data_IF_982649596409
#
_entry.id   IF_982649596409
#
_cell.length_a   1.000
_cell.length_b   1.000
_cell.length_c   1.000
_cell.angle_alpha   90.00
_cell.angle_beta   90.00
_cell.angle_gamma   90.00
#
_symmetry.space_group_name_H-M   'P 1'
#
loop_
_entity.id
_entity.type
_entity.pdbx_description
1 polymer ?
#
# COMPACT_ATOMS: atom_id res chain seq x y z
N UNK A 1 -1.03 26.91 -29.89
CA UNK A 1 -2.07 27.29 -28.54
C UNK A 1 -3.10 26.49 -28.69
N UNK A 2 -3.69 25.66 -30.04
CA UNK A 2 -4.10 24.33 -30.12
C UNK A 2 -3.98 22.97 -29.15
N UNK A 3 -2.57 22.99 -29.30
CA UNK A 3 -1.80 21.64 -28.46
C UNK A 3 -1.79 21.96 -27.27
N UNK A 4 -1.71 23.05 -26.65
CA UNK A 4 -1.74 23.54 -25.00
C UNK A 4 -3.04 23.82 -24.31
N UNK A 5 -4.01 23.93 -25.31
CA UNK A 5 -5.47 23.29 -24.29
C UNK A 5 -5.88 22.17 -24.73
N UNK A 6 -5.69 21.30 -25.47
CA UNK A 6 -5.80 20.11 -25.46
C UNK A 6 -5.28 19.25 -24.38
N UNK A 7 -3.64 19.78 -24.14
CA UNK A 7 -2.95 19.13 -22.80
C UNK A 7 -3.86 19.39 -21.37
N UNK A 8 -4.17 20.72 -21.46
CA UNK A 8 -4.87 21.48 -20.20
C UNK A 8 -6.14 20.78 -20.16
N UNK A 9 -6.83 20.37 -21.15
CA UNK A 9 -8.38 19.79 -20.82
C UNK A 9 -8.17 17.98 -20.22
N UNK A 10 -7.04 17.44 -20.99
CA UNK A 10 -6.54 16.06 -20.61
C UNK A 10 -6.12 16.01 -19.31
N UNK A 11 -5.45 16.66 -18.71
CA UNK A 11 -5.16 17.00 -16.92
C UNK A 11 -6.13 17.56 -16.50
N UNK A 12 -7.21 18.48 -16.93
CA UNK A 12 -8.47 18.70 -15.97
C UNK A 12 -9.60 17.96 -15.82
N UNK A 13 -9.45 16.60 -17.15
CA UNK A 13 -10.24 16.12 -17.03
C UNK A 13 -9.83 14.72 -16.09
N UNK A 14 -8.42 14.39 -16.26
CA UNK A 14 -8.01 13.61 -15.23
C UNK A 14 -8.24 13.44 -13.67
N UNK A 15 -7.91 14.83 -13.88
CA UNK A 15 -8.19 15.90 -12.07
C UNK A 15 -9.89 14.86 -11.72
N UNK A 16 -10.62 15.42 -12.56
CA UNK A 16 -12.21 14.99 -12.28
C UNK A 16 -12.82 14.19 -12.25
N UNK A 17 -11.74 13.29 -13.03
CA UNK A 17 -12.08 11.47 -12.90
C UNK A 17 -11.50 11.30 -11.41
N UNK A 18 -10.25 11.67 -11.07
CA UNK A 18 -9.88 11.03 -10.09
C UNK A 18 -10.73 11.74 -9.16
N UNK A 19 -11.40 13.14 -8.86
CA UNK A 19 -12.25 13.60 -7.60
C UNK A 19 -13.19 13.02 -7.73
N UNK A 20 -14.05 12.36 -8.93
CA UNK A 20 -15.41 12.27 -8.89
C UNK A 20 -15.54 10.46 -8.82
N UNK A 21 -15.12 9.70 -8.75
CA UNK A 21 -15.24 8.16 -7.86
C UNK A 21 -16.09 8.39 -6.16
N UNK A 22 -17.00 9.09 -6.02
CA UNK A 22 -17.27 8.73 -4.59
C UNK A 22 -17.61 7.00 -4.54
N UNK A 23 -16.44 7.15 -3.07
CA UNK A 23 -16.46 5.88 -2.48
C UNK A 23 -17.33 5.79 -1.79
N UNK A 24 -18.55 6.06 -1.79
CA UNK A 24 -19.85 6.20 -0.85
C UNK A 24 -20.56 5.22 -1.02
N UNK A 25 -20.03 3.95 -1.28
CA UNK A 25 -20.60 2.86 -0.86
C UNK A 25 -20.21 2.82 0.66
N UNK A 26 -21.50 2.67 1.63
CA UNK A 26 -21.54 2.46 3.10
C UNK A 26 -21.65 1.38 2.78
N UNK A 27 -20.41 0.33 2.91
CA UNK A 27 -20.30 -0.72 3.33
C UNK A 27 -21.22 -0.57 4.67
N UNK A 28 -22.52 -1.23 4.98
CA UNK A 28 -23.31 -1.18 6.06
C UNK A 28 -23.16 -2.78 6.62
N UNK A 29 -21.92 -2.75 7.57
CA UNK A 29 -21.93 -4.24 8.00
C UNK A 29 -22.47 -3.95 9.45
N UNK A 30 -22.71 -4.69 10.07
CA UNK A 30 -23.37 -4.67 11.83
C UNK A 30 -22.28 -5.79 12.64
N UNK A 31 -22.10 -5.35 13.64
CA UNK A 31 -21.60 -6.61 14.75
C UNK A 31 -22.28 -6.85 16.13
N UNK A 32 -22.16 -8.08 16.53
CA UNK A 32 -22.93 -8.60 17.63
C UNK A 32 -21.76 -8.68 18.92
N UNK A 33 -21.82 -8.29 20.21
CA UNK A 33 -20.79 -8.59 21.24
C UNK A 33 -21.54 -9.98 21.78
N UNK A 34 -20.67 -11.12 21.82
CA UNK A 34 -20.73 -12.27 22.26
C UNK A 34 -19.99 -12.76 24.02
N UNK A 35 -20.71 -13.69 24.17
CA UNK A 35 -19.89 -14.17 25.36
C UNK A 35 -18.65 -15.86 25.19
N UNK A 36 -18.56 -15.42 24.12
CA UNK A 36 -17.63 -16.36 23.50
C UNK A 36 -15.93 -15.91 23.59
N UNK A 37 -14.97 -16.73 24.14
CA UNK A 37 -13.29 -16.48 24.25
C UNK A 37 -12.88 -17.01 22.72
N UNK A 38 -12.19 -16.43 22.48
CA UNK A 38 -11.23 -17.45 21.11
C UNK A 38 -11.08 -18.60 21.26
N UNK A 39 -10.72 -19.44 22.19
CA UNK A 39 -10.65 -20.27 22.62
C UNK A 39 -11.81 -21.19 22.28
N UNK A 40 -13.03 -20.67 22.65
CA UNK A 40 -14.29 -21.27 22.72
C UNK A 40 -14.75 -21.07 20.69
N UNK A 41 -14.14 -20.44 20.52
CA UNK A 41 -14.42 -19.85 18.86
C UNK A 41 -13.73 -20.93 18.58
N UNK A 42 -12.34 -21.37 18.37
CA UNK A 42 -11.69 -22.34 18.00
C UNK A 42 -12.27 -23.69 18.18
N UNK A 43 -13.01 -23.70 19.30
CA UNK A 43 -13.42 -25.72 19.48
C UNK A 43 -14.95 -25.09 18.70
N UNK A 44 -15.27 -24.56 18.30
CA UNK A 44 -17.04 -24.61 17.63
C UNK A 44 -17.10 -25.82 16.47
N UNK A 45 -17.94 -26.50 16.81
CA UNK A 45 -17.80 -27.36 15.35
C UNK A 45 -18.53 -27.08 14.31
N UNK A 46 -17.68 -27.28 12.92
CA UNK A 46 -17.97 -26.53 11.60
C UNK A 46 -19.43 -27.38 11.08
N UNK A 47 -20.73 -26.43 10.81
CA UNK A 47 -21.78 -26.88 10.69
C UNK A 47 -22.18 -26.84 9.23
N UNK A 48 -22.38 -28.19 9.09
CA UNK A 48 -22.79 -28.53 7.63
C UNK A 48 -24.23 -27.84 7.32
N UNK A 49 -24.81 -27.25 6.39
CA UNK A 49 -26.06 -26.71 5.93
C UNK A 49 -26.61 -27.01 4.41
N UNK A 50 -27.38 -26.89 3.91
CA UNK A 50 -28.02 -26.66 3.36
C UNK A 50 -29.42 -25.57 2.72
N UNK A 51 -29.54 -24.99 4.08
CA UNK A 51 -30.62 -23.74 3.69
C UNK A 51 -29.63 -22.64 4.95
N UNK A 52 -29.71 -21.49 4.86
CA UNK A 52 -29.56 -20.33 5.63
C UNK A 52 -30.44 -21.11 7.45
N UNK A 53 -31.57 -21.49 7.23
CA UNK A 53 -32.20 -22.36 8.50
C UNK A 53 -31.62 -22.72 9.16
N UNK A 54 -30.93 -23.52 8.87
CA UNK A 54 -30.12 -24.57 9.46
C UNK A 54 -28.64 -24.16 9.94
N UNK A 55 -28.24 -22.85 9.92
CA UNK A 55 -27.24 -22.13 10.83
C UNK A 55 -27.74 -21.60 12.10
N UNK A 56 -26.47 -21.29 12.67
CA UNK A 56 -27.14 -20.72 14.32
C UNK A 56 -27.30 -19.47 14.04
N UNK A 57 -27.61 -18.52 15.16
CA UNK A 57 -27.75 -17.09 15.51
C UNK A 57 -26.66 -16.57 15.09
N UNK A 58 -25.67 -17.11 15.42
CA UNK A 58 -24.17 -16.00 15.21
C UNK A 58 -23.15 -16.87 13.26
N UNK A 59 -24.11 -16.60 12.38
CA UNK A 59 -23.70 -17.20 11.19
C UNK A 59 -24.47 -16.10 10.55
N UNK A 60 -23.37 -15.87 9.34
CA UNK A 60 -23.64 -15.09 8.15
C UNK A 60 -24.65 -15.57 6.70
N UNK A 61 -25.19 -17.07 7.22
CA UNK A 61 -26.25 -17.67 6.51
C UNK A 61 -25.30 -18.88 5.86
N UNK A 62 -25.53 -20.22 5.27
CA UNK A 62 -24.82 -21.27 4.19
C UNK A 62 -24.28 -20.91 3.09
N UNK A 63 -22.82 -20.57 3.33
CA UNK A 63 -21.88 -20.84 2.26
C UNK A 63 -21.60 -21.72 1.57
N UNK A 64 -21.40 -22.08 0.48
CA UNK A 64 -20.48 -22.79 -0.71
C UNK A 64 -19.15 -22.26 -0.31
N UNK A 65 -18.03 -23.32 0.00
CA UNK A 65 -16.76 -23.63 -0.18
C UNK A 65 -16.14 -24.44 -0.95
N UNK A 66 -15.25 -23.99 -1.64
CA UNK A 66 -14.79 -24.69 -2.73
C UNK A 66 -13.22 -24.68 -2.20
N UNK A 67 -12.61 -26.24 -2.30
CA UNK A 67 -11.29 -26.72 -1.70
C UNK A 67 -10.78 -28.01 -2.83
N UNK A 68 -9.33 -27.57 -3.35
CA UNK A 68 -9.09 -28.08 -4.39
C UNK A 68 -7.67 -29.45 -3.38
N UNK A 69 -8.40 -30.58 -4.06
CA UNK A 69 -7.70 -31.60 -3.12
C UNK A 69 -6.50 -32.03 -3.70
N UNK A 70 -5.97 -31.56 -5.17
CA UNK A 70 -5.49 -31.95 -5.92
C UNK A 70 -5.57 -32.55 -7.61
N UNK A 71 -6.46 -33.21 -7.10
CA UNK A 71 -7.19 -33.72 -8.32
C UNK A 71 -8.88 -33.19 -8.71
N UNK A 72 -9.48 -32.61 -7.91
CA UNK A 72 -10.98 -31.69 -8.36
C UNK A 72 -11.11 -30.90 -7.04
N UNK A 73 -12.00 -29.78 -7.22
CA UNK A 73 -12.98 -28.62 -6.66
C UNK A 73 -13.77 -29.75 -5.56
N UNK A 74 -13.37 -30.01 -4.49
CA UNK A 74 -14.47 -30.43 -3.45
C UNK A 74 -15.38 -29.16 -2.64
N UNK A 75 -16.79 -29.37 -2.78
CA UNK A 75 -17.98 -28.63 -2.85
C UNK A 75 -18.71 -28.67 -1.29
N UNK A 76 -18.59 -28.14 -0.58
CA UNK A 76 -19.12 -28.06 0.80
C UNK A 76 -19.64 -26.37 1.20
N UNK A 77 -21.22 -27.23 1.83
CA UNK A 77 -21.84 -26.33 1.76
C UNK A 77 -22.03 -26.01 3.82
N UNK A 78 -21.49 -24.90 4.01
CA UNK A 78 -21.04 -24.87 5.73
C UNK A 78 -21.69 -23.85 5.96
N UNK A 79 -21.70 -23.07 7.51
CA UNK A 79 -22.18 -21.68 7.90
C UNK A 79 -21.14 -21.57 8.50
N UNK A 80 -21.37 -19.70 7.59
CA UNK A 80 -20.29 -18.86 7.76
C UNK A 80 -20.38 -18.67 8.79
N UNK A 81 -19.02 -18.26 9.56
CA UNK A 81 -19.05 -17.39 10.86
C UNK A 81 -17.84 -16.79 10.83
N UNK A 82 -17.65 -15.67 11.24
CA UNK A 82 -16.50 -14.42 11.35
C UNK A 82 -16.77 -14.17 12.46
N UNK A 83 -15.38 -13.82 13.75
CA UNK A 83 -15.75 -13.77 14.94
C UNK A 83 -14.30 -12.45 14.77
N UNK A 84 -14.10 -11.55 15.71
CA UNK A 84 -12.98 -10.98 15.77
C UNK A 84 -12.59 -10.98 17.51
N UNK A 85 -11.72 -10.84 17.88
CA UNK A 85 -11.36 -11.46 19.02
C UNK A 85 -10.20 -10.66 19.60
N UNK A 86 -9.78 -10.44 20.89
CA UNK A 86 -8.39 -10.84 21.27
C UNK A 86 -8.38 -11.95 22.35
N UNK A 87 -7.09 -11.94 22.50
CA UNK A 87 -6.45 -13.15 23.33
C UNK A 87 -7.43 -13.61 24.82
N UNK A 88 -7.49 -12.84 25.53
CA UNK A 88 -8.35 -13.14 26.57
C UNK A 88 -9.48 -12.01 26.90
N UNK A 89 -9.89 -11.99 25.62
CA UNK A 89 -11.52 -11.30 26.05
C UNK A 89 -12.60 -12.29 25.36
N UNK A 90 -13.63 -11.48 25.19
CA UNK A 90 -15.23 -11.97 24.60
C UNK A 90 -14.20 -11.75 23.10
N UNK A 91 -15.10 -12.10 22.05
CA UNK A 91 -14.81 -11.36 20.80
C UNK A 91 -16.20 -11.49 20.13
N UNK A 92 -16.55 -10.59 19.03
CA UNK A 92 -17.58 -10.48 18.74
C UNK A 92 -17.84 -10.77 17.44
N UNK A 93 -18.72 -11.18 16.60
CA UNK A 93 -19.54 -11.32 15.64
C UNK A 93 -19.43 -10.51 14.36
N UNK A 94 -19.36 -10.83 13.60
CA UNK A 94 -18.98 -9.83 12.29
C UNK A 94 -20.54 -10.36 11.57
N UNK A 95 -21.20 -9.68 11.40
CA UNK A 95 -22.41 -9.99 10.38
C UNK A 95 -22.12 -9.21 9.08
N UNK A 96 -22.14 -10.17 7.90
CA UNK A 96 -21.99 -9.69 6.57
C UNK A 96 -20.87 -8.40 6.71
N UNK A 97 -19.83 -8.39 7.32
CA UNK A 97 -18.55 -7.25 7.37
C UNK A 97 -17.51 -7.42 7.18
N UNK A 98 -16.61 -6.69 6.20
CA UNK A 98 -15.40 -6.29 6.26
C UNK A 98 -14.92 -5.65 7.73
N UNK A 99 -13.98 -5.70 7.52
CA UNK A 99 -13.21 -4.60 9.09
C UNK A 99 -12.93 -3.52 8.21
N UNK A 100 -12.27 -3.68 7.22
CA UNK A 100 -11.96 -2.54 6.15
C UNK A 100 -12.09 -3.20 4.27
N UNK A 101 -12.13 -2.08 3.51
CA UNK A 101 -11.98 -1.93 2.11
C UNK A 101 -10.23 -1.73 1.73
N UNK A 102 -9.93 -1.62 0.27
CA UNK A 102 -9.29 -0.81 -0.20
C UNK A 102 -9.43 -0.01 -0.92
N UNK A 103 -9.40 1.33 -0.85
CA UNK A 103 -9.56 1.99 -1.84
C UNK A 103 -8.64 2.43 -3.33
N UNK A 104 -9.18 3.13 -4.34
CA UNK A 104 -8.60 3.28 -5.61
C UNK A 104 -7.31 3.99 -5.68
N UNK A 105 -6.90 4.56 -4.42
CA UNK A 105 -5.30 4.77 -4.22
C UNK A 105 -4.47 3.62 -3.68
N UNK A 106 -4.63 2.23 -3.38
CA UNK A 106 -4.29 0.73 -2.76
C UNK A 106 -3.61 1.09 -1.37
N UNK A 107 -4.42 2.18 -0.71
CA UNK A 107 -4.85 2.48 0.59
C UNK A 107 -6.01 2.05 1.19
N UNK A 108 -5.36 0.85 2.70
CA UNK A 108 -5.86 0.27 3.18
C UNK A 108 -7.51 1.64 4.23
N UNK A 109 -8.99 1.10 3.98
CA UNK A 109 -9.26 2.33 4.88
C UNK A 109 -10.78 1.39 5.73
N UNK A 110 -10.50 1.09 7.32
CA UNK A 110 -11.38 1.13 8.16
C UNK A 110 -12.93 1.46 8.61
N UNK A 111 -13.56 0.49 8.46
CA UNK A 111 -15.16 0.45 8.22
C UNK A 111 -15.89 1.07 9.87
N UNK A 112 -15.87 1.84 10.16
CA UNK A 112 -16.57 2.05 11.46
C UNK A 112 -18.04 1.80 11.23
N UNK A 113 -18.67 0.97 12.87
CA UNK A 113 -19.96 0.82 12.85
C UNK A 113 -20.98 1.64 13.55
N UNK A 114 -21.90 1.36 12.97
CA UNK A 114 -23.17 2.90 13.27
C UNK A 114 -23.58 2.64 14.67
N UNK A 115 -23.70 1.41 15.05
CA UNK A 115 -24.48 1.64 16.30
C UNK A 115 -24.17 1.72 17.85
N UNK A 116 -22.48 1.50 17.33
CA UNK A 116 -21.42 1.53 18.89
C UNK A 116 -20.14 2.78 18.58
N UNK A 117 -20.12 3.50 17.33
CA UNK A 117 -19.03 3.99 16.84
C UNK A 117 -17.81 3.07 16.61
N UNK A 118 -17.69 1.95 17.48
CA UNK A 118 -16.74 1.07 17.62
C UNK A 118 -15.94 0.86 16.20
N UNK A 119 -14.58 1.52 15.94
CA UNK A 119 -13.64 0.77 14.36
C UNK A 119 -12.82 -0.41 14.83
N UNK A 120 -12.89 -1.19 14.32
CA UNK A 120 -12.82 -2.34 13.89
C UNK A 120 -11.55 -2.84 13.45
N UNK A 121 -11.16 -1.97 12.26
CA UNK A 121 -10.08 -1.79 11.77
C UNK A 121 -8.84 -1.36 12.46
N UNK A 122 -7.64 -1.60 12.27
CA UNK A 122 -6.47 -0.82 13.07
C UNK A 122 -5.51 -0.99 12.35
N UNK A 123 -4.72 0.55 12.24
CA UNK A 123 -3.65 0.35 11.30
C UNK A 123 -1.98 0.14 12.44
N UNK A 124 -1.26 -0.56 11.36
CA UNK A 124 0.06 -0.64 12.30
C UNK A 124 0.90 0.80 12.46
N UNK A 125 1.62 0.72 13.17
CA UNK A 125 2.39 2.46 13.40
C UNK A 125 3.47 2.61 12.21
N UNK A 126 3.52 1.53 11.47
CA UNK A 126 4.43 1.47 10.04
C UNK A 126 3.54 1.85 8.87
N UNK A 127 2.52 0.83 8.64
CA UNK A 127 2.09 1.46 8.03
C UNK A 127 1.24 2.71 7.17
N UNK A 128 0.57 3.42 8.66
CA UNK A 128 -0.03 4.81 9.18
C UNK A 128 1.67 6.01 8.83
N UNK A 129 2.65 5.32 9.14
CA UNK A 129 3.39 6.13 8.87
C UNK A 129 4.02 6.40 7.36
N UNK A 130 3.57 5.63 6.71
CA UNK A 130 4.07 5.57 5.22
C UNK A 130 2.78 5.50 4.43
N UNK A 131 1.50 6.30 4.86
CA UNK A 131 0.24 6.34 4.24
C UNK A 131 -0.43 5.41 3.37
N UNK A 132 -0.36 4.57 4.22
CA UNK A 132 -0.54 3.05 3.51
C UNK A 132 -2.37 2.47 4.23
N UNK A 133 -2.19 3.21 5.23
CA UNK A 133 -3.42 2.56 6.33
C UNK A 133 -4.18 3.99 6.79
N UNK A 134 -5.21 3.93 6.52
CA UNK A 134 -6.15 5.06 7.12
C UNK A 134 -7.27 4.19 7.80
N UNK A 135 -7.78 4.82 9.22
CA UNK A 135 -9.04 4.85 9.60
C UNK A 135 -9.84 6.07 9.79
N UNK A 136 -11.30 5.49 10.19
CA UNK A 136 -12.68 6.40 10.15
C UNK A 136 -11.89 7.49 12.11
N UNK A 137 -12.48 8.16 12.07
CA UNK A 137 -11.80 9.22 12.88
C UNK A 137 -11.77 8.64 14.66
N UNK A 138 -10.84 8.32 15.09
CA UNK A 138 -10.75 7.95 16.59
C UNK A 138 -10.81 9.77 17.26
N UNK A 139 -12.05 10.04 18.43
CA UNK A 139 -11.53 10.37 19.25
C UNK A 139 -10.64 10.24 20.72
N UNK A 140 -11.47 8.63 21.22
CA UNK A 140 -10.55 8.21 22.67
C UNK A 140 -10.44 7.11 22.29
N UNK A 141 -9.52 6.42 23.04
CA UNK A 141 -9.08 4.98 22.96
C UNK A 141 -10.51 3.85 22.47
N UNK A 142 -11.17 4.43 23.35
CA UNK A 142 -12.68 3.45 23.16
C UNK A 142 -12.98 3.08 22.27
N UNK A 143 -13.01 4.32 21.33
CA UNK A 143 -13.40 4.23 19.77
C UNK A 143 -12.94 3.40 19.13
N UNK A 144 -11.63 2.74 19.51
CA UNK A 144 -11.07 1.72 18.72
C UNK A 144 -10.96 0.39 19.47
N UNK A 145 -11.36 -0.47 18.38
CA UNK A 145 -11.25 -1.77 19.20
C UNK A 145 -9.84 -2.15 19.55
N UNK A 146 -8.94 -2.06 19.17
CA UNK A 146 -7.43 -2.08 19.50
C UNK A 146 -6.97 -1.13 20.88
N UNK A 147 -8.18 -0.20 21.96
CA UNK A 147 -8.07 0.05 22.47
C UNK A 147 -7.14 0.93 22.27
N UNK A 148 -6.44 1.52 21.02
CA UNK A 148 -5.56 2.27 21.10
C UNK A 148 -5.54 3.85 20.07
N UNK A 149 -5.99 4.76 20.14
CA UNK A 149 -6.37 5.92 19.16
C UNK A 149 -5.28 7.06 19.71
N UNK A 150 -4.18 7.23 18.44
CA UNK A 150 -3.36 7.86 17.85
C UNK A 150 -3.69 8.82 16.96
N UNK A 151 -3.69 10.21 16.60
CA UNK A 151 -3.54 11.11 15.96
C UNK A 151 -4.61 10.78 14.99
N UNK A 152 -6.09 10.69 16.06
CA UNK A 152 -7.14 10.04 15.36
C UNK A 152 -7.69 8.76 14.63
N UNK A 153 -6.30 7.87 14.38
CA UNK A 153 -5.98 6.87 13.92
C UNK A 153 -6.20 5.97 14.95
N UNK A 154 -7.22 4.79 14.44
CA UNK A 154 -6.76 3.53 15.66
C UNK A 154 -5.75 3.15 14.99
N UNK A 155 -4.55 2.75 15.73
CA UNK A 155 -3.26 1.64 15.77
C UNK A 155 -3.49 0.55 16.34
N UNK A 156 -2.74 -0.15 15.70
CA UNK A 156 -2.95 -1.77 16.64
C UNK A 156 -2.14 -1.81 18.13
N UNK A 157 -2.14 -2.20 18.77
CA UNK A 157 -2.00 -2.57 20.06
C UNK A 157 -1.14 -3.77 20.44
N UNK A 158 0.24 -3.46 20.41
CA UNK A 158 0.94 -5.44 20.85
C UNK A 158 1.05 -6.22 22.09
N UNK A 159 -0.14 -5.09 22.87
CA UNK A 159 -0.28 -5.95 23.96
C UNK A 159 -1.78 -6.79 24.15
N UNK A 160 -2.44 -5.85 23.19
CA UNK A 160 -3.61 -6.14 23.10
C UNK A 160 -4.12 -6.40 21.70
N UNK A 161 -3.16 -7.74 21.01
CA UNK A 161 -3.27 -7.92 19.10
C UNK A 161 -4.87 -8.39 19.05
N UNK A 162 -5.62 -8.13 18.15
CA UNK A 162 -6.90 -8.18 17.14
C UNK A 162 -6.43 -9.97 16.66
N UNK A 163 -7.25 -10.48 16.95
CA UNK A 163 -7.86 -11.65 15.40
C UNK A 163 -8.87 -12.07 14.74
N UNK A 164 -9.07 -12.27 13.84
CA UNK A 164 -9.91 -12.58 12.93
C UNK A 164 -10.05 -13.87 13.13
N UNK A 165 -11.22 -14.85 13.80
CA UNK A 165 -11.60 -15.83 13.76
C UNK A 165 -12.50 -16.33 12.19
N UNK A 166 -12.55 -17.12 11.60
CA UNK A 166 -13.41 -17.65 10.65
C UNK A 166 -12.95 -19.03 10.37
N UNK A 167 -13.66 -19.88 9.43
CA UNK A 167 -13.45 -21.06 8.55
C UNK A 167 -12.04 -20.94 7.77
N UNK A 168 -11.37 -22.01 8.19
CA UNK A 168 -10.05 -22.47 7.04
C UNK A 168 -9.80 -23.75 6.91
N UNK A 169 -9.55 -23.89 5.94
CA UNK A 169 -8.81 -25.57 5.73
C UNK A 169 -7.88 -25.86 6.37
N UNK A 170 -7.26 -26.65 7.18
CA UNK A 170 -6.44 -27.34 7.64
C UNK A 170 -5.84 -28.59 7.06
N UNK A 171 -4.90 -28.29 6.73
CA UNK A 171 -3.94 -29.28 5.32
C UNK A 171 -4.12 -30.34 6.24
N UNK A 172 -3.62 -30.57 8.00
CA UNK A 172 -3.00 -31.67 8.11
C UNK A 172 -4.37 -33.02 8.28
N UNK A 173 -5.58 -32.31 8.64
CA UNK A 173 -7.01 -33.04 9.12
C UNK A 173 -7.56 -33.08 8.04
N UNK A 174 -7.22 -32.46 6.90
CA UNK A 174 -7.82 -32.12 5.10
C UNK A 174 -9.57 -32.04 5.93
N UNK A 175 -9.49 -31.19 6.79
CA UNK A 175 -11.16 -30.53 6.46
C UNK A 175 -11.11 -29.43 7.32
N UNK A 176 -12.42 -28.53 7.19
CA UNK A 176 -12.18 -26.92 7.29
C UNK A 176 -12.22 -27.28 8.85
N UNK A 177 -11.90 -25.93 9.53
CA UNK A 177 -11.95 -25.74 11.39
C UNK A 177 -12.18 -24.53 11.08
N UNK A 178 -12.22 -24.18 12.46
CA UNK A 178 -12.28 -22.79 12.67
C UNK A 178 -11.22 -22.58 13.34
N UNK A 179 -10.21 -21.42 12.55
CA UNK A 179 -9.16 -20.86 13.00
C UNK A 179 -9.03 -19.48 13.56
N UNK A 180 -8.38 -18.93 14.18
CA UNK A 180 -7.98 -17.61 14.68
C UNK A 180 -6.61 -17.27 14.10
N UNK A 181 -6.82 -16.21 13.07
CA UNK A 181 -5.34 -15.52 12.52
C UNK A 181 -5.33 -14.17 13.14
N UNK A 182 -4.09 -13.36 13.04
CA UNK A 182 -4.05 -12.11 13.35
C UNK A 182 -4.68 -11.56 12.26
N UNK A 183 -5.35 -10.34 12.88
CA UNK A 183 -5.89 -9.41 11.87
C UNK A 183 -5.35 -8.70 11.36
N UNK A 184 -5.36 -7.68 10.23
CA UNK A 184 -5.18 -6.76 9.19
C UNK A 184 -4.21 -5.66 10.20
N UNK A 185 -2.87 -5.51 9.91
CA UNK A 185 -2.35 -4.57 10.71
C UNK A 185 -1.44 -4.93 11.42
N UNK A 186 -1.83 -6.25 12.07
CA UNK A 186 -1.25 -6.70 13.26
C UNK A 186 0.25 -7.40 12.80
N UNK A 187 1.18 -7.50 13.97
CA UNK A 187 2.96 -8.12 13.68
C UNK A 187 2.72 -9.28 13.19
N UNK A 188 3.18 -9.93 12.37
CA UNK A 188 3.33 -11.07 11.78
C UNK A 188 4.99 -11.35 11.23
N UNK A 189 5.45 -12.69 11.38
CA UNK A 189 6.82 -13.22 10.76
C UNK A 189 6.76 -14.27 9.41
N UNK A 190 5.16 -14.69 9.61
CA UNK A 190 4.91 -15.42 8.13
C UNK A 190 3.45 -15.59 7.72
N UNK A 191 2.87 -15.83 6.51
CA UNK A 191 1.76 -15.79 5.75
C UNK A 191 0.97 -16.47 6.67
N UNK A 192 1.19 -17.44 6.88
CA UNK A 192 0.07 -18.39 8.11
C UNK A 192 -0.49 -18.04 9.48
N UNK A 193 0.31 -17.04 9.70
CA UNK A 193 -0.29 -16.20 10.99
C UNK A 193 -1.08 -15.12 10.72
N UNK A 194 -1.37 -14.57 9.30
CA UNK A 194 -2.45 -13.94 9.03
C UNK A 194 -3.72 -14.20 8.62
N UNK A 195 -4.51 -13.50 8.88
CA UNK A 195 -6.39 -13.92 8.46
C UNK A 195 -6.26 -14.40 6.95
N UNK A 196 -6.59 -15.12 6.72
CA UNK A 196 -6.62 -16.10 4.82
C UNK A 196 -7.14 -15.01 3.83
N UNK A 197 -7.35 -13.63 3.53
CA UNK A 197 -7.74 -12.68 3.04
C UNK A 197 -6.07 -11.79 3.29
N UNK A 198 -5.03 -11.88 4.02
CA UNK A 198 -4.38 -11.12 4.08
C UNK A 198 -2.65 -11.84 3.94
N UNK A 199 -1.72 -11.00 3.74
CA UNK A 199 -0.13 -12.13 3.90
C UNK A 199 0.91 -11.03 4.85
N UNK A 200 1.85 -11.91 5.49
CA UNK A 200 2.34 -10.71 5.61
C UNK A 200 3.54 -10.19 4.90
N UNK A 201 3.60 -9.19 5.01
CA UNK A 201 4.24 -8.04 4.24
C UNK A 201 5.92 -7.91 5.13
N UNK A 202 6.54 -8.83 4.41
CA UNK A 202 8.31 -8.82 4.89
C UNK A 202 8.57 -7.43 5.15
N UNK A 203 8.69 -6.48 4.75
CA UNK A 203 9.27 -5.35 4.68
C UNK A 203 8.95 -4.42 6.14
N UNK A 204 7.75 -4.87 6.47
CA UNK A 204 6.71 -3.64 7.50
C UNK A 204 6.45 -4.94 8.59
N UNK A 205 6.88 -6.32 8.45
CA UNK A 205 6.54 -7.33 8.85
C UNK A 205 4.67 -7.38 9.72
N UNK A 206 3.98 -6.70 9.34
CA UNK A 206 2.66 -6.78 9.38
C UNK A 206 2.26 -7.49 8.49
N UNK A 207 0.71 -8.22 9.13
CA UNK A 207 -0.65 -8.39 8.56
C UNK A 207 -1.30 -7.36 7.41
N UNK A 208 -1.19 -7.81 5.76
CA UNK A 208 -1.80 -6.78 5.05
C UNK A 208 -2.45 -7.24 4.09
N UNK A 209 -3.35 -6.49 3.01
CA UNK A 209 -3.89 -7.36 1.81
C UNK A 209 -2.86 -7.19 1.12
N UNK A 210 -2.58 -8.38 0.44
CA UNK A 210 -1.49 -8.93 -1.00
C UNK A 210 -1.75 -7.70 -1.57
N UNK A 211 -2.72 -6.68 -2.15
CA UNK A 211 -2.79 -5.95 -3.26
C UNK A 211 -1.38 -4.53 -2.82
N UNK A 212 -1.95 -4.16 -1.22
CA UNK A 212 -0.78 -3.45 -0.66
C UNK A 212 0.36 -3.82 -0.65
N UNK A 213 0.70 -5.54 -0.19
CA UNK A 213 1.92 -5.90 -0.37
C UNK A 213 3.05 -5.68 -1.94
N UNK A 214 1.59 -6.17 -2.46
CA UNK A 214 2.09 -6.05 -4.37
C UNK A 214 2.59 -4.65 -4.83
N UNK A 215 1.88 -3.62 -4.25
CA UNK A 215 2.10 -2.34 -4.57
C UNK A 215 3.58 -1.43 -4.16
N UNK A 216 3.15 -1.98 -2.68
CA UNK A 216 4.52 -1.87 -2.29
C UNK A 216 6.16 -1.78 -2.27
N UNK A 217 5.80 -3.07 -2.81
CA UNK A 217 7.01 -3.97 -3.99
C UNK A 217 7.72 -3.06 -4.96
N UNK A 218 6.55 -2.80 -6.02
CA UNK A 218 6.23 -2.43 -7.22
C UNK A 218 6.89 -0.35 -7.42
N UNK A 219 6.12 -0.25 -5.59
CA UNK A 219 6.47 1.30 -5.41
C UNK A 219 8.38 1.65 -5.54
N UNK A 220 8.76 0.53 -4.94
CA UNK A 220 10.42 0.64 -4.51
C UNK A 220 10.92 1.16 -6.09
N UNK A 221 10.18 0.06 -7.02
CA UNK A 221 10.66 0.13 -8.51
C UNK A 221 10.72 1.52 -8.88
N UNK A 222 9.70 1.90 -8.57
CA UNK A 222 9.41 3.17 -9.97
C UNK A 222 10.24 4.45 -9.22
N UNK A 223 10.55 4.73 -7.81
CA UNK A 223 11.12 5.36 -7.34
C UNK A 223 12.94 5.28 -7.39
N UNK A 224 13.41 4.21 -7.55
CA UNK A 224 14.55 3.77 -8.29
C UNK A 224 14.68 4.39 -9.57
N UNK A 225 13.81 4.07 -10.94
CA UNK A 225 13.74 4.28 -11.81
C UNK A 225 13.60 6.29 -11.84
N UNK A 226 13.18 6.82 -10.93
CA UNK A 226 12.89 8.09 -10.50
C UNK A 226 14.46 8.89 -10.51
N UNK A 227 15.25 8.38 -9.65
CA UNK A 227 16.30 8.90 -8.94
C UNK A 227 17.31 8.34 -9.96
N UNK A 228 17.10 7.20 -10.97
CA UNK A 228 18.22 6.61 -11.85
C UNK A 228 17.94 7.84 -13.28
N UNK A 229 17.09 8.08 -13.04
CA UNK A 229 16.55 9.06 -14.25
C UNK A 229 17.00 10.67 -13.89
N UNK A 230 17.32 10.73 -12.79
CA UNK A 230 17.82 12.14 -11.81
C UNK A 230 19.12 12.11 -13.08
N UNK A 231 19.60 11.20 -12.03
CA UNK A 231 21.15 11.16 -11.93
C UNK A 231 21.79 11.08 -13.58
N UNK A 232 20.72 10.50 -14.38
CA UNK A 232 21.14 10.43 -16.18
C UNK A 232 20.75 11.53 -16.42
N UNK A 233 19.80 12.33 -16.33
CA UNK A 233 19.77 13.93 -16.06
C UNK A 233 21.22 14.45 -16.08
N UNK A 234 21.62 14.36 -14.66
CA UNK A 234 22.51 15.28 -14.30
C UNK A 234 23.76 14.87 -15.70
N UNK A 235 24.08 13.27 -15.47
CA UNK A 235 25.18 13.49 -16.36
C UNK A 235 25.02 14.02 -17.68
N UNK A 236 23.99 14.11 -17.98
CA UNK A 236 24.16 14.59 -19.51
C UNK A 236 24.13 16.22 -19.38
N UNK A 237 23.40 16.95 -18.63
CA UNK A 237 23.67 17.90 -18.18
C UNK A 237 25.09 18.51 -18.38
N UNK A 238 25.92 17.26 -17.06
CA UNK A 238 27.29 18.14 -17.12
C UNK A 238 28.11 17.78 -18.49
N UNK A 239 28.13 16.58 -19.53
CA UNK A 239 28.97 16.18 -20.20
C UNK A 239 28.38 17.32 -21.43
N UNK A 240 27.08 17.85 -21.43
CA UNK A 240 26.49 18.79 -22.27
C UNK A 240 27.30 20.31 -22.08
N UNK A 241 27.76 20.34 -20.84
CA UNK A 241 28.75 22.04 -20.39
C UNK A 241 29.75 21.86 -20.24
N UNK A 242 30.15 20.74 -20.25
CA UNK A 242 31.63 19.96 -21.24
C UNK A 242 31.93 19.94 -22.68
N UNK A 243 31.02 19.80 -23.25
CA UNK A 243 31.39 19.97 -25.05
C UNK A 243 31.01 21.27 -24.92
N UNK A 244 30.10 21.94 -24.56
CA UNK A 244 30.64 23.61 -25.05
C UNK A 244 31.53 24.35 -24.17
N UNK A 245 31.87 24.02 -23.39
CA UNK A 245 32.86 24.61 -22.75
C UNK A 245 34.11 24.37 -23.91
N UNK A 246 34.99 22.99 -24.48
CA UNK A 246 35.39 22.68 -25.23
C UNK A 246 35.23 22.90 -26.60
N UNK A 247 34.43 23.60 -27.38
CA UNK A 247 33.86 24.69 -28.33
C UNK A 247 33.81 25.65 -27.98
N UNK A 248 33.76 26.08 -27.07
CA UNK A 248 34.56 28.21 -26.41
C UNK A 248 35.66 27.62 -27.09
N UNK A 249 36.21 26.64 -26.20
CA UNK A 249 37.74 26.72 -25.67
C UNK A 249 38.44 26.85 -27.24
N UNK A 250 37.76 26.03 -28.18
CA UNK A 250 38.29 25.57 -29.57
C UNK A 250 38.28 26.83 -30.56
N UNK A 251 37.18 27.47 -29.86
CA UNK A 251 36.90 28.82 -31.33
C UNK A 251 38.23 29.90 -30.46
N UNK A 252 38.03 30.05 -29.20
CA UNK A 252 39.43 30.66 -28.74
C UNK A 252 40.72 30.87 -28.51
N UNK A 253 40.84 29.18 -29.46
CA UNK A 253 42.07 29.01 -30.10
C UNK A 253 42.05 29.55 -30.94
N UNK A 254 41.64 28.99 -32.14
CA UNK A 254 41.79 30.02 -33.17
C UNK A 254 41.48 30.98 -33.39
N UNK A 255 40.90 31.97 -32.78
CA UNK A 255 40.65 33.49 -32.06
C UNK A 255 42.57 33.74 -31.80
N UNK A 256 43.45 33.19 -30.61
CA UNK A 256 44.75 33.53 -30.94
C UNK A 256 45.71 32.93 -31.65
N UNK A 257 44.86 32.09 -32.63
CA UNK A 257 46.35 31.88 -33.94
C UNK A 257 45.91 32.45 -34.38
N UNK A 258 45.08 33.54 -34.82
CA UNK A 258 45.71 34.62 -35.59
C UNK A 258 45.74 35.78 -35.23
N UNK A 259 45.41 35.98 -33.89
CA UNK A 259 45.99 37.40 -33.32
C UNK A 259 47.31 37.19 -33.04
N UNK A 260 48.12 36.16 -33.27
CA UNK A 260 49.59 35.31 -33.36
C UNK A 260 50.02 36.06 -34.62
N UNK A 261 49.27 35.25 -35.88
CA UNK A 261 49.83 35.27 -36.84
C UNK A 261 50.26 36.93 -36.90
N UNK A 262 48.78 37.87 -36.68
CA UNK A 262 48.85 39.30 -37.30
C UNK A 262 49.99 39.75 -36.41
N UNK A 263 50.44 39.39 -35.39
CA UNK A 263 51.20 40.20 -34.26
C UNK A 263 52.89 39.83 -34.78
N UNK A 264 52.65 38.44 -35.52
CA UNK A 264 53.97 38.13 -35.98
C UNK A 264 54.94 38.95 -37.31
N UNK A 265 53.34 39.35 -37.94
CA UNK A 265 53.88 40.45 -39.32
C UNK A 265 54.05 41.57 -39.25
N UNK A 266 53.23 42.29 -37.88
CA UNK A 266 53.71 43.44 -37.50
C UNK A 266 55.55 43.46 -36.66
N UNK A 267 55.88 42.70 -35.76
CA UNK A 267 57.22 42.40 -35.42
C UNK A 267 58.23 42.29 -36.94
N UNK A 268 57.94 41.97 -37.92
CA UNK A 268 58.66 41.58 -39.01
C UNK A 268 58.76 43.59 -39.84
N UNK A 269 57.54 43.59 -39.68
CA UNK A 269 57.81 45.06 -40.80
C UNK A 269 58.40 46.37 -39.58
N UNK A 270 58.60 46.34 -38.48
CA UNK A 270 59.40 46.96 -37.48
C UNK A 270 60.65 46.57 -37.54
N UNK A 271 61.15 45.56 -37.61
CA UNK A 271 62.57 45.09 -37.74
C UNK A 271 63.09 46.14 -39.03
N UNK A 272 62.24 45.78 -40.32
CA UNK A 272 62.72 46.26 -41.37
C UNK A 272 62.85 47.58 -41.33
N UNK A 273 62.17 48.36 -40.91
CA UNK A 273 62.29 49.80 -40.15
C UNK A 273 63.58 50.35 -39.75
N UNK A 274 64.13 49.62 -38.33
CA UNK A 274 65.23 49.84 -38.12
C UNK A 274 66.25 49.52 -39.15
N UNK A 275 66.43 48.29 -39.76
CA UNK A 275 67.97 48.54 -40.90
C UNK A 275 67.70 49.28 -41.53
N UNK A 276 66.75 49.99 -41.75
CA UNK A 276 66.60 51.02 -43.07
C UNK A 276 67.44 52.08 -42.61
N UNK A 277 67.30 52.89 -41.30
CA UNK A 277 67.80 53.69 -40.38
C UNK A 277 69.20 53.59 -39.69
N UNK A 278 69.89 52.99 -39.89
CA UNK A 278 71.06 52.68 -39.62
C UNK A 278 72.09 52.20 -40.72
#
# INVERSE_FOLDING_TARGET
MKTLIFYITLVLSYVATVNLTPLDGEYAGSFKYTNYTMKDIENIEVIKCNTDDDCPEFSNGCALYTHWDGENDIEYNLCEMTFMCHDNSTCIFLNNASTYYINIKEMEYGIAFVEDKIILHSCSKQMYKHNLCETDTCITADNCYSNLCIHDTCITNPNYPSYICRLDWVDEDKKPEMQCKKANGEKCSHDDECDQVNVCDNDLEVCASPLITEHHRDRKFLDYLFFLGVVVTVIIILTLIVLISLFVLSCAYVAFDELKNILFNIGDDYRQLEDTNN
#
